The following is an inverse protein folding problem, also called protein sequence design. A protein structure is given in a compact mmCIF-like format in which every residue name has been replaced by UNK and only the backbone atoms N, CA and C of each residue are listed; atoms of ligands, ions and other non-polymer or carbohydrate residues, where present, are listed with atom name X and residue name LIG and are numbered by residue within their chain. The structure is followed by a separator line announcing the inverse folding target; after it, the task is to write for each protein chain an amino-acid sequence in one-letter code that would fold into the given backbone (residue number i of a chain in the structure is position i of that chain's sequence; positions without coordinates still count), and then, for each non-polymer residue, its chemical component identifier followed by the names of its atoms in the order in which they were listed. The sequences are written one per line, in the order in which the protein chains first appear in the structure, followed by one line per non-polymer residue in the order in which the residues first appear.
data_IF_659360975063
#
_entry.id   IF_659360975063
#
_cell.length_a   1.000
_cell.length_b   1.000
_cell.length_c   1.000
_cell.angle_alpha   90.00
_cell.angle_beta   90.00
_cell.angle_gamma   90.00
#
_symmetry.space_group_name_H-M   'P 1'
#
loop_
_entity.id
_entity.type
_entity.pdbx_description
1 polymer ?
#
# COMPACT_ATOMS: atom_id res chain seq x y z
N UNK A 1 24.92 10.57 -58.21
CA UNK A 1 26.30 10.38 -58.38
C UNK A 1 26.77 11.93 -58.61
N UNK A 2 28.20 12.28 -57.24
CA UNK A 2 29.34 13.01 -58.00
C UNK A 2 28.23 14.73 -56.98
N UNK A 3 29.59 14.64 -55.79
CA UNK A 3 29.96 15.99 -55.42
C UNK A 3 30.91 16.49 -56.19
N UNK A 4 31.38 17.79 -56.59
CA UNK A 4 32.36 18.60 -57.12
C UNK A 4 31.99 20.10 -56.98
N UNK A 5 32.74 20.69 -55.53
CA UNK A 5 34.05 21.71 -55.20
C UNK A 5 33.89 22.50 -56.30
N UNK A 6 33.90 23.97 -55.70
CA UNK A 6 34.86 25.04 -55.85
C UNK A 6 35.06 26.10 -55.45
N UNK A 7 35.47 26.40 -54.10
CA UNK A 7 36.59 27.49 -53.60
C UNK A 7 36.63 29.02 -54.00
N UNK A 8 36.50 30.05 -53.17
CA UNK A 8 36.68 31.51 -52.85
C UNK A 8 38.14 31.30 -52.29
N UNK A 9 39.07 32.12 -52.12
CA UNK A 9 40.06 32.81 -51.91
C UNK A 9 40.12 33.79 -50.48
N UNK A 10 41.15 33.40 -49.96
CA UNK A 10 42.04 34.30 -48.88
C UNK A 10 41.74 36.29 -48.85
N UNK A 11 41.91 35.94 -47.43
CA UNK A 11 42.92 36.68 -47.03
C UNK A 11 42.71 36.67 -45.06
N UNK A 12 43.82 36.79 -44.60
CA UNK A 12 43.95 37.18 -43.05
C UNK A 12 44.06 38.60 -42.38
N UNK A 13 43.28 38.88 -41.11
CA UNK A 13 43.74 39.86 -40.46
C UNK A 13 43.11 39.59 -39.51
N UNK A 14 43.57 38.89 -38.61
CA UNK A 14 43.66 39.20 -36.98
C UNK A 14 44.59 40.08 -36.51
N UNK A 15 44.14 40.90 -35.16
CA UNK A 15 44.01 40.34 -33.80
C UNK A 15 43.04 41.10 -32.75
N UNK A 16 42.76 40.36 -31.75
CA UNK A 16 42.60 40.91 -30.40
C UNK A 16 40.86 40.51 -29.69
N UNK A 17 40.93 39.32 -28.94
CA UNK A 17 39.97 39.00 -28.03
C UNK A 17 39.85 40.28 -27.00
N UNK A 18 38.12 39.83 -26.95
CA UNK A 18 37.63 39.70 -25.67
C UNK A 18 36.22 39.21 -26.20
N UNK A 19 36.32 38.47 -24.98
CA UNK A 19 35.09 36.82 -24.52
C UNK A 19 33.97 37.33 -24.52
N UNK A 20 33.06 37.40 -25.24
CA UNK A 20 31.44 37.30 -25.13
C UNK A 20 31.07 36.23 -24.61
N UNK A 21 30.42 35.73 -23.73
CA UNK A 21 29.53 35.00 -22.90
C UNK A 21 28.98 35.27 -21.65
N UNK A 22 27.79 35.79 -20.94
CA UNK A 22 27.72 35.82 -19.94
C UNK A 22 27.43 34.15 -19.00
N UNK A 23 28.32 34.43 -17.92
CA UNK A 23 28.13 33.40 -16.91
C UNK A 23 27.26 33.22 -15.67
N UNK A 24 26.10 32.10 -15.78
CA UNK A 24 25.66 31.49 -15.08
C UNK A 24 24.32 31.70 -14.19
N UNK A 25 23.18 31.59 -15.44
CA UNK A 25 21.89 31.30 -14.56
C UNK A 25 21.95 29.75 -14.05
N UNK A 26 22.13 29.33 -13.28
CA UNK A 26 21.95 27.98 -12.43
C UNK A 26 21.42 27.86 -11.13
N UNK A 27 20.08 28.29 -10.84
CA UNK A 27 19.97 27.64 -9.45
C UNK A 27 19.05 26.64 -10.52
N UNK A 28 19.63 25.39 -10.32
CA UNK A 28 18.86 23.90 -10.62
C UNK A 28 18.12 24.27 -9.38
N UNK A 29 17.14 24.78 -9.14
CA UNK A 29 16.13 24.23 -8.02
C UNK A 29 15.79 22.82 -8.46
N UNK A 30 16.58 21.80 -7.79
CA UNK A 30 16.11 20.50 -8.49
C UNK A 30 14.79 20.40 -7.51
N UNK A 31 13.59 20.63 -7.77
CA UNK A 31 12.53 20.24 -7.16
C UNK A 31 12.66 18.73 -6.80
N UNK A 32 12.58 18.47 -5.33
CA UNK A 32 12.57 17.05 -4.66
C UNK A 32 10.78 16.52 -5.54
N UNK A 33 11.42 15.37 -6.29
CA UNK A 33 10.68 14.80 -6.85
C UNK A 33 9.81 14.02 -5.94
N UNK A 34 8.55 14.83 -6.21
CA UNK A 34 7.03 14.75 -5.57
C UNK A 34 7.04 12.99 -5.07
N UNK A 35 7.39 12.30 -4.31
CA UNK A 35 7.37 10.90 -3.90
C UNK A 35 5.69 11.04 -3.58
N UNK A 36 4.81 10.55 -4.75
CA UNK A 36 3.62 11.03 -4.96
C UNK A 36 2.94 9.63 -4.24
N UNK A 37 2.47 10.09 -2.94
CA UNK A 37 1.55 9.27 -1.91
C UNK A 37 0.40 8.11 -2.61
N UNK A 38 0.27 6.95 -2.79
CA UNK A 38 -0.43 6.23 -3.39
C UNK A 38 -1.37 6.11 -1.74
N UNK A 39 -2.78 6.41 -1.99
CA UNK A 39 -3.63 6.49 -1.30
C UNK A 39 -5.07 4.87 -1.67
N UNK A 40 -5.46 4.59 -0.80
CA UNK A 40 -6.05 2.92 -1.27
C UNK A 40 -7.66 3.15 -1.18
N UNK A 41 -8.20 3.97 -2.02
CA UNK A 41 -9.86 4.45 -1.63
C UNK A 41 -10.63 3.38 -2.10
N UNK A 42 -10.35 2.63 -2.95
CA UNK A 42 -11.50 1.36 -3.20
C UNK A 42 -11.49 0.20 -2.39
N UNK A 43 -12.22 0.15 -1.73
CA UNK A 43 -12.78 -1.24 -0.37
C UNK A 43 -13.47 -1.78 -1.46
N UNK A 44 -13.40 -3.35 -1.83
CA UNK A 44 -13.74 -4.72 -2.22
C UNK A 44 -13.95 -5.57 -0.99
N UNK A 45 -14.88 -5.85 -0.68
CA UNK A 45 -14.55 -7.07 0.29
C UNK A 45 -14.88 -8.19 -0.39
N UNK A 46 -14.44 -9.30 0.18
CA UNK A 46 -14.50 -10.44 -0.16
C UNK A 46 -15.76 -11.46 -0.45
N UNK A 47 -16.03 -12.35 -1.93
CA UNK A 47 -16.92 -12.89 -0.98
C UNK A 47 -16.77 -14.52 -0.53
N UNK A 48 -17.65 -14.75 0.29
CA UNK A 48 -17.38 -16.20 0.64
C UNK A 48 -17.79 -17.22 0.21
N UNK A 49 -17.13 -18.14 -0.21
CA UNK A 49 -17.94 -19.45 -1.35
C UNK A 49 -17.51 -20.62 -0.48
N UNK A 50 -18.73 -20.73 0.64
CA UNK A 50 -18.72 -21.91 1.86
C UNK A 50 -18.43 -23.49 1.25
N UNK A 51 -18.97 -23.17 -0.13
CA UNK A 51 -19.23 -25.32 -0.74
C UNK A 51 -17.38 -25.12 -0.98
N UNK A 52 -16.72 -24.03 -1.37
CA UNK A 52 -15.36 -24.07 -2.11
C UNK A 52 -14.34 -23.66 -0.66
N UNK A 53 -14.70 -23.58 0.58
CA UNK A 53 -13.87 -23.01 1.58
C UNK A 53 -12.96 -22.21 1.44
N UNK A 54 -13.34 -20.99 0.55
CA UNK A 54 -12.81 -19.86 -0.28
C UNK A 54 -13.30 -18.82 -0.20
N UNK A 55 -12.31 -17.74 0.09
CA UNK A 55 -12.74 -15.87 -0.10
C UNK A 55 -12.15 -15.80 -1.59
N UNK A 56 -13.04 -15.30 -2.21
CA UNK A 56 -12.49 -14.58 -3.64
C UNK A 56 -12.80 -12.90 -3.50
N UNK A 57 -11.94 -12.21 -4.15
CA UNK A 57 -11.83 -10.17 -4.58
C UNK A 57 -11.02 -10.36 -5.87
N UNK A 58 -11.88 -10.32 -7.08
CA UNK A 58 -11.01 -10.23 -7.93
C UNK A 58 -10.20 -11.32 -8.77
N UNK A 59 -9.15 -10.81 -8.73
CA UNK A 59 -7.80 -12.18 -9.22
C UNK A 59 -7.12 -12.89 -7.83
N UNK A 60 -7.40 -12.10 -6.71
CA UNK A 60 -7.20 -13.01 -5.07
C UNK A 60 -8.01 -13.60 -4.88
N UNK A 61 -7.45 -14.94 -4.13
CA UNK A 61 -8.62 -15.92 -3.45
C UNK A 61 -7.35 -16.51 -2.40
N UNK A 62 -8.35 -16.47 -1.43
CA UNK A 62 -7.98 -16.94 0.14
C UNK A 62 -8.40 -18.21 0.53
N UNK A 63 -7.53 -19.65 0.04
CA UNK A 63 -8.83 -21.07 0.03
C UNK A 63 -7.71 -21.55 1.52
N UNK A 64 -8.60 -21.87 2.25
CA UNK A 64 -8.58 -22.29 3.46
C UNK A 64 -8.27 -23.23 3.97
N UNK A 65 -6.70 -23.94 4.32
CA UNK A 65 -6.18 -25.02 4.58
C UNK A 65 -6.53 -25.79 5.93
N UNK A 66 -6.60 -24.95 6.76
CA UNK A 66 -7.38 -24.64 8.36
C UNK A 66 -8.26 -23.94 8.46
N UNK A 67 -8.84 -23.62 10.05
CA UNK A 67 -10.21 -22.63 10.28
C UNK A 67 -8.82 -21.26 10.84
N UNK A 68 -7.89 -20.98 10.91
CA UNK A 68 -6.82 -20.47 11.00
C UNK A 68 -5.59 -20.17 9.86
N UNK A 69 -5.53 -20.91 8.72
CA UNK A 69 -4.50 -20.61 7.90
C UNK A 69 -5.08 -20.76 6.22
N UNK A 70 -4.67 -20.17 5.32
CA UNK A 70 -4.87 -20.13 3.93
C UNK A 70 -3.84 -20.17 3.18
N UNK A 71 -4.26 -20.51 1.83
CA UNK A 71 -3.13 -20.59 0.45
C UNK A 71 -3.83 -19.32 0.19
N UNK A 72 -3.20 -18.05 0.03
CA UNK A 72 -3.42 -17.04 -1.22
C UNK A 72 -2.36 -17.00 -2.26
N UNK A 73 -3.29 -16.91 -3.31
CA UNK A 73 -3.46 -16.92 -4.93
C UNK A 73 -3.77 -15.80 -5.46
N UNK A 74 -3.24 -15.38 -6.53
CA UNK A 74 -3.42 -14.33 -6.78
C UNK A 74 -3.54 -14.81 -8.61
N UNK A 75 -3.87 -14.05 -9.34
CA UNK A 75 -3.90 -14.77 -10.97
C UNK A 75 -4.03 -16.08 -11.04
N UNK A 76 -4.70 -16.68 -10.04
CA UNK A 76 -4.27 -18.68 -10.26
C UNK A 76 -3.25 -18.88 -9.60
N UNK A 77 -1.95 -18.36 -9.23
CA UNK A 77 -0.66 -18.98 -8.94
C UNK A 77 -0.88 -18.42 -7.14
N UNK A 78 -0.19 -19.30 -6.85
CA UNK A 78 0.30 -19.78 -5.48
C UNK A 78 1.30 -18.57 -5.41
N UNK A 79 0.68 -17.55 -4.08
CA UNK A 79 1.69 -16.44 -3.54
C UNK A 79 2.23 -16.79 -2.55
N UNK A 80 1.72 -17.43 -1.14
CA UNK A 80 2.42 -17.53 0.22
C UNK A 80 1.36 -18.69 0.92
N UNK A 81 1.24 -18.75 1.90
CA UNK A 81 0.58 -19.81 3.01
C UNK A 81 0.63 -18.60 4.33
N UNK A 82 -0.96 -17.78 4.50
CA UNK A 82 -0.51 -17.07 5.55
C UNK A 82 -1.03 -18.08 6.56
N UNK A 83 -0.82 -17.99 7.37
CA UNK A 83 -0.49 -18.83 8.38
C UNK A 83 -1.29 -18.10 9.66
N UNK A 84 -2.02 -17.91 10.50
CA UNK A 84 -3.01 -17.12 11.60
C UNK A 84 -2.80 -18.03 13.16
N UNK A 85 -2.34 -18.79 13.16
CA UNK A 85 -2.46 -20.28 14.24
C UNK A 85 -1.86 -19.14 15.49
N UNK A 86 -0.96 -18.29 15.32
CA UNK A 86 -0.33 -17.78 16.62
C UNK A 86 -1.27 -16.85 17.52
N UNK A 87 -3.03 -16.29 16.88
CA UNK A 87 -4.03 -15.68 17.36
C UNK A 87 -4.29 -16.58 18.52
N UNK A 88 -4.47 -18.26 18.07
CA UNK A 88 -5.23 -19.61 18.74
C UNK A 88 -6.83 -18.76 18.71
N UNK A 89 -7.66 -18.20 17.24
CA UNK A 89 -8.83 -17.69 17.33
C UNK A 89 -9.53 -18.90 17.61
N UNK A 90 -10.89 -18.69 17.89
CA UNK A 90 -11.52 -19.74 17.50
C UNK A 90 -13.39 -18.84 17.18
N UNK A 91 -13.12 -17.48 17.05
CA UNK A 91 -14.14 -17.19 16.80
C UNK A 91 -15.35 -17.13 15.58
N UNK A 92 -16.29 -16.54 15.41
CA UNK A 92 -17.33 -17.02 14.26
C UNK A 92 -16.37 -17.07 12.83
N UNK A 93 -15.80 -16.08 12.67
CA UNK A 93 -15.17 -15.95 11.34
C UNK A 93 -14.32 -14.69 10.89
N UNK A 94 -14.66 -14.65 9.51
CA UNK A 94 -13.82 -13.83 8.56
C UNK A 94 -14.45 -12.48 8.10
N UNK A 95 -14.12 -11.45 8.22
CA UNK A 95 -14.69 -10.27 6.99
C UNK A 95 -13.37 -10.14 6.32
N UNK A 96 -13.21 -10.15 5.20
CA UNK A 96 -12.08 -10.17 4.21
C UNK A 96 -12.46 -8.59 3.18
N UNK A 97 -11.26 -8.08 2.89
CA UNK A 97 -11.22 -6.60 2.45
C UNK A 97 -10.15 -6.31 1.78
N UNK A 98 -10.05 -6.37 -0.09
CA UNK A 98 -9.02 -5.69 -0.54
C UNK A 98 -9.01 -3.86 -0.71
N UNK A 99 -8.22 -3.25 -0.26
CA UNK A 99 -7.72 -2.01 -0.01
C UNK A 99 -6.93 -1.78 -1.94
N UNK A 100 -7.51 -1.21 -2.61
CA UNK A 100 -6.52 -0.61 -4.07
C UNK A 100 -6.74 1.29 -4.01
N UNK A 101 -5.89 0.79 -4.63
CA UNK A 101 -5.81 2.95 -5.39
C UNK A 101 -6.65 2.85 -6.78
N UNK A 102 -7.23 4.06 -6.55
CA UNK A 102 -7.50 4.88 -7.74
C UNK A 102 -6.40 4.73 -8.79
N UNK A 103 -5.48 5.55 -8.51
CA UNK A 103 -3.80 5.48 -9.25
C UNK A 103 -3.56 3.87 -9.56
N UNK A 104 -2.74 3.54 -11.31
CA UNK A 104 -2.36 2.58 -11.48
C UNK A 104 -1.38 1.87 -10.97
N UNK A 105 -1.09 0.99 -9.90
CA UNK A 105 -0.06 0.63 -8.62
C UNK A 105 0.13 -0.55 -8.90
N UNK A 106 1.36 -0.94 -8.35
CA UNK A 106 1.05 -2.49 -8.32
C UNK A 106 0.91 -3.32 -6.64
N UNK A 107 0.85 -2.41 -6.07
CA UNK A 107 0.38 -2.19 -4.91
C UNK A 107 -1.51 -2.76 -4.76
N UNK A 108 -1.65 -4.04 -3.53
CA UNK A 108 -3.03 -4.01 -3.69
C UNK A 108 -2.40 -4.66 -1.68
N UNK A 109 -3.47 -3.92 -0.53
CA UNK A 109 -3.40 -4.04 0.41
C UNK A 109 -4.66 -5.33 0.64
N UNK A 110 -4.84 -6.22 1.83
CA UNK A 110 -5.91 -7.44 2.17
C UNK A 110 -6.21 -7.01 3.64
N UNK A 111 -6.99 -6.82 4.14
CA UNK A 111 -7.06 -6.86 5.49
C UNK A 111 -8.18 -8.24 5.66
N UNK A 112 -7.80 -8.89 6.32
CA UNK A 112 -8.83 -10.28 7.20
C UNK A 112 -8.67 -9.57 8.44
N UNK A 113 -10.42 -9.59 8.82
CA UNK A 113 -10.96 -8.62 10.31
C UNK A 113 -11.46 -10.08 10.67
N UNK A 114 -10.82 -10.75 12.14
CA UNK A 114 -11.40 -11.37 12.59
C UNK A 114 -13.09 -11.04 13.59
N UNK A 115 -13.68 -11.30 13.57
CA UNK A 115 -15.11 -11.41 14.26
C UNK A 115 -15.06 -11.95 15.39
N UNK A 116 -15.53 -11.23 16.28
CA UNK A 116 -15.77 -11.32 17.83
C UNK A 116 -17.31 -11.74 18.28
N UNK A 117 -17.56 -12.16 19.21
CA UNK A 117 -19.06 -11.83 19.63
C UNK A 117 -19.42 -10.68 19.66
N UNK A 118 -18.98 -9.64 19.93
CA UNK A 118 -19.07 -8.45 19.95
C UNK A 118 -17.97 -7.69 18.96
N UNK A 119 -18.25 -7.37 17.59
CA UNK A 119 -17.20 -6.77 16.22
C UNK A 119 -15.96 -7.62 16.11
N UNK A 120 -14.71 -6.58 16.33
CA UNK A 120 -13.74 -7.71 16.17
C UNK A 120 -12.88 -7.82 17.31
N UNK A 121 -12.21 -8.65 16.57
CA UNK A 121 -11.31 -9.32 17.80
C UNK A 121 -9.97 -8.95 17.52
N UNK A 122 -9.26 -8.68 15.94
CA UNK A 122 -8.20 -8.08 15.35
C UNK A 122 -8.15 -8.15 13.79
N UNK A 123 -7.22 -7.24 13.30
CA UNK A 123 -6.90 -7.34 11.89
C UNK A 123 -5.71 -8.32 11.81
N UNK A 124 -5.45 -8.77 10.60
CA UNK A 124 -4.14 -9.27 9.74
C UNK A 124 -4.21 -8.82 8.44
N UNK A 125 -3.36 -7.91 8.15
CA UNK A 125 -2.80 -6.95 6.65
C UNK A 125 -1.44 -7.72 6.10
N UNK A 126 -2.30 -7.94 4.83
CA UNK A 126 -1.21 -8.30 3.93
C UNK A 126 -1.04 -7.58 2.84
N UNK A 127 0.25 -7.21 2.43
CA UNK A 127 0.95 -6.25 1.15
C UNK A 127 1.48 -6.72 0.38
N UNK A 128 0.50 -6.50 -1.04
CA UNK A 128 1.02 -7.29 -1.83
C UNK A 128 2.05 -6.47 -3.05
N UNK A 129 2.28 -6.61 -3.50
CA UNK A 129 3.09 -6.01 -4.66
C UNK A 129 3.36 -6.90 -6.30
N UNK A 130 2.33 -6.63 -7.46
CA UNK A 130 1.75 -7.55 -7.89
C UNK A 130 1.76 -9.09 -7.43
N UNK A 131 1.55 -10.12 -7.72
CA UNK A 131 1.92 -11.11 -7.60
C UNK A 131 2.93 -11.80 -6.21
N UNK A 132 3.71 -10.68 -5.46
CA UNK A 132 4.23 -11.42 -4.50
C UNK A 132 3.93 -9.95 -3.06
N UNK A 133 4.05 -11.10 -2.12
CA UNK A 133 3.49 -10.55 -0.95
C UNK A 133 4.96 -10.44 -0.54
N UNK A 134 4.96 -8.64 -0.13
CA UNK A 134 6.06 -7.94 0.11
C UNK A 134 6.11 -7.63 1.93
N UNK A 135 5.08 -7.66 2.26
CA UNK A 135 4.82 -7.74 4.15
C UNK A 135 3.12 -8.36 4.39
N UNK A 136 3.15 -8.92 5.82
CA UNK A 136 1.92 -9.05 6.45
C UNK A 136 2.25 -8.73 8.28
N UNK A 137 1.26 -8.62 8.89
CA UNK A 137 1.03 -8.72 10.08
C UNK A 137 -0.12 -8.46 11.09
N UNK A 138 -0.04 -8.63 12.03
CA UNK A 138 -1.10 -7.86 13.30
C UNK A 138 -0.94 -7.12 13.67
N UNK A 139 -2.55 -6.39 13.44
CA UNK A 139 -3.29 -5.40 14.36
C UNK A 139 -3.82 -5.59 15.72
N UNK A 140 -4.09 -5.73 16.97
CA UNK A 140 -4.65 -6.25 17.74
C UNK A 140 -5.44 -5.38 18.10
N UNK A 141 -4.93 -3.69 18.22
CA UNK A 141 -5.62 -2.79 18.24
C UNK A 141 -5.49 -1.90 17.72
N UNK A 142 -6.09 -0.02 17.32
CA UNK A 142 -7.09 -0.41 18.05
C UNK A 142 -8.18 -1.09 17.17
N UNK A 143 -9.46 -1.28 18.01
CA UNK A 143 -10.45 -2.24 17.24
C UNK A 143 -11.77 -1.20 16.87
N UNK A 144 -12.46 -1.76 16.10
CA UNK A 144 -14.07 -0.81 15.58
C UNK A 144 -14.63 -2.15 15.82
N UNK A 145 -16.19 -1.67 16.44
CA UNK A 145 -17.51 -1.89 16.40
C UNK A 145 -18.03 -2.31 15.20
N UNK A 146 -17.35 -3.63 14.55
CA UNK A 146 -17.71 -4.38 13.15
C UNK A 146 -19.19 -3.90 12.36
N UNK A 147 -20.30 -4.14 13.34
CA UNK A 147 -21.52 -4.58 13.60
C UNK A 147 -22.04 -3.24 13.20
N UNK A 148 -20.91 -1.76 13.34
CA UNK A 148 -21.90 -0.32 13.42
C UNK A 148 -21.18 0.26 12.69
N UNK A 149 -20.14 -0.42 12.04
CA UNK A 149 -18.48 0.46 11.22
C UNK A 149 -17.95 -0.19 10.30
N UNK A 150 -18.35 0.57 9.25
CA UNK A 150 -17.19 -0.34 7.90
C UNK A 150 -15.99 0.39 8.17
N UNK A 151 -15.33 -1.10 7.88
CA UNK A 151 -13.75 -0.95 7.59
C UNK A 151 -13.16 0.36 7.27
N UNK A 152 -13.77 0.90 5.96
CA UNK A 152 -13.35 2.27 5.09
C UNK A 152 -13.68 3.17 6.02
N UNK A 153 -14.60 3.25 7.20
CA UNK A 153 -14.73 4.88 7.92
C UNK A 153 -13.69 4.47 8.81
N UNK A 154 -13.19 3.45 8.75
CA UNK A 154 -12.63 3.04 10.38
C UNK A 154 -11.07 3.20 9.66
N UNK A 155 -10.38 2.70 8.88
CA UNK A 155 -9.02 2.48 8.81
C UNK A 155 -8.89 3.07 7.33
N UNK A 156 -8.04 4.13 7.01
CA UNK A 156 -7.49 4.72 5.95
C UNK A 156 -5.97 4.43 5.70
N UNK A 157 -5.65 3.67 4.80
CA UNK A 157 -4.86 3.21 4.12
C UNK A 157 -3.62 4.77 2.98
N UNK A 158 -2.57 4.69 3.47
CA UNK A 158 -1.98 5.21 2.13
C UNK A 158 -0.11 4.54 2.38
N UNK A 159 0.12 4.79 1.09
CA UNK A 159 1.63 4.51 1.01
C UNK A 159 2.91 5.26 0.61
N UNK A 160 4.18 5.65 0.92
CA UNK A 160 4.29 6.89 0.42
C UNK A 160 6.30 6.15 1.36
N UNK A 161 7.27 6.43 -0.06
CA UNK A 161 8.60 6.59 0.36
C UNK A 161 8.45 4.80 0.82
N UNK A 162 8.39 4.06 0.58
CA UNK A 162 8.51 2.42 1.31
C UNK A 162 7.66 2.22 2.91
N UNK A 163 7.11 3.06 2.95
CA UNK A 163 5.84 3.39 4.51
C UNK A 163 4.54 3.10 3.95
N UNK A 164 4.15 2.08 4.98
CA UNK A 164 2.48 1.75 4.61
C UNK A 164 2.44 2.93 5.73
N UNK A 165 1.14 3.46 5.81
CA UNK A 165 1.05 4.43 7.31
C UNK A 165 -0.54 4.25 7.00
N UNK A 166 -0.98 3.19 8.61
CA UNK A 166 -2.68 2.98 8.95
C UNK A 166 -3.27 4.19 9.46
N UNK A 167 -4.07 4.87 9.79
CA UNK A 167 -4.88 6.09 10.40
C UNK A 167 -6.35 5.33 10.50
N UNK A 168 -6.37 5.02 12.29
CA UNK A 168 -7.70 4.82 12.72
C UNK A 168 -8.41 6.05 13.43
N UNK A 169 -9.31 5.78 13.08
CA UNK A 169 -10.06 7.15 13.06
C UNK A 169 -11.05 6.63 14.86
N UNK A 170 -10.50 7.43 15.47
CA UNK A 170 -10.67 7.88 17.06
C UNK A 170 -12.07 7.38 17.42
N UNK A 171 -13.00 8.52 16.73
CA UNK A 171 -14.35 8.45 17.17
C UNK A 171 -15.19 6.71 17.07
N UNK A 172 -14.41 6.37 15.85
CA UNK A 172 -14.59 4.75 15.46
C UNK A 172 -14.54 3.37 16.23
N UNK A 173 -13.63 3.83 17.06
CA UNK A 173 -12.87 3.06 17.99
C UNK A 173 -14.17 2.44 19.62
N UNK A 174 -14.04 0.86 18.81
CA UNK A 174 -15.10 0.62 20.21
C UNK A 174 -14.23 0.47 21.49
N UNK A 175 -15.42 0.59 22.36
CA UNK A 175 -15.42 0.80 23.53
C UNK A 175 -14.67 -0.19 24.57
N UNK A 176 -14.83 -1.45 23.94
CA UNK A 176 -13.68 -2.34 24.18
C UNK A 176 -12.60 -3.03 23.85
N UNK A 177 -11.91 -2.21 22.41
CA UNK A 177 -10.82 -2.15 22.72
C UNK A 177 -9.96 -1.81 22.89
N UNK A 178 -8.67 -1.90 23.68
CA UNK A 178 -8.01 -2.10 24.38
C UNK A 178 -7.13 -0.92 24.49
N UNK A 179 -6.00 0.35 25.67
CA UNK A 179 -5.86 1.13 25.10
C UNK A 179 -4.78 1.60 24.26
N UNK A 180 -4.35 2.66 23.42
CA UNK A 180 -3.85 2.82 22.25
C UNK A 180 -2.72 3.58 22.38
N UNK A 181 -2.09 3.64 23.59
CA UNK A 181 -0.93 4.72 24.15
C UNK A 181 -0.07 4.39 23.72
N UNK A 182 0.49 3.47 22.97
CA UNK A 182 1.71 3.34 22.16
C UNK A 182 1.73 3.57 20.83
N UNK A 183 1.02 4.04 20.20
CA UNK A 183 0.47 4.56 19.27
C UNK A 183 0.81 6.04 18.77
N UNK A 184 1.32 6.94 17.84
CA UNK A 184 1.54 7.74 17.28
C UNK A 184 -0.22 8.54 17.33
N UNK A 185 -0.26 9.87 17.50
CA UNK A 185 -1.81 10.04 17.34
C UNK A 185 -1.99 11.48 17.34
N UNK A 186 -2.71 11.92 16.70
CA UNK A 186 -3.19 13.30 16.94
C UNK A 186 -5.08 13.80 17.01
N UNK A 187 -5.74 14.92 16.53
CA UNK A 187 -7.23 14.81 17.60
C UNK A 187 -8.12 13.70 16.74
N UNK A 188 -7.76 13.46 15.73
CA UNK A 188 -8.60 12.18 15.04
C UNK A 188 -8.48 10.68 14.76
N UNK A 189 -6.88 10.76 14.74
CA UNK A 189 -6.44 9.33 14.11
C UNK A 189 -5.37 8.93 15.55
N UNK A 190 -5.53 7.60 15.62
CA UNK A 190 -4.30 7.09 15.60
C UNK A 190 -3.61 6.76 14.76
N UNK A 191 -2.18 6.72 14.61
CA UNK A 191 -1.39 6.49 13.38
C UNK A 191 -0.72 4.91 13.87
N UNK A 192 -0.59 3.71 13.51
CA UNK A 192 0.25 3.10 12.80
C UNK A 192 1.20 2.92 10.80
N UNK A 193 2.70 2.93 11.01
CA UNK A 193 3.44 2.97 10.55
C UNK A 193 4.35 1.86 9.83
N UNK A 194 4.42 1.43 9.29
CA UNK A 194 5.06 0.32 8.94
C UNK A 194 6.08 0.42 7.71
N UNK A 195 7.61 0.19 7.73
CA UNK A 195 8.55 0.39 6.49
C UNK A 195 8.41 -1.16 6.15
N UNK A 196 8.00 -1.16 4.38
CA UNK A 196 7.71 -1.95 3.61
C UNK A 196 9.63 -2.35 2.90
N UNK A 197 9.79 -3.21 3.03
CA UNK A 197 11.39 -3.76 2.24
C UNK A 197 10.44 -4.06 0.74
N UNK A 198 11.41 -3.56 -0.13
CA UNK A 198 11.17 -4.21 -1.26
C UNK A 198 12.05 -4.86 -2.02
N UNK A 199 12.23 -6.13 -1.62
CA UNK A 199 13.14 -6.77 -2.42
C UNK A 199 12.91 -7.05 -4.17
#
# INVERSE_FOLDING_TARGET
MSCKYSNQSTQEKDPKATSDTPKILKSENINPKISSEIDFDIIKPFKHLENESRFESGDIKLISKTDNSFMLTKKDFAVDEIDLSESNYEGPGYNIFSFQSKKNTPFEIVIIEATADIGTDWYYVIVLNNENLVDQFYIKEPRADSENTNIGDFIKISFKNNTLNLKFKKDKIAKYSKNTENLKSDNQYFYLTRKIELH
#
